data_IF_372633254616
#
_entry.id   IF_372633254616
#
_cell.length_a   1.000
_cell.length_b   1.000
_cell.length_c   1.000
_cell.angle_alpha   90.00
_cell.angle_beta   90.00
_cell.angle_gamma   90.00
#
_symmetry.space_group_name_H-M   'P 1'
#
loop_
_entity.id
_entity.type
_entity.pdbx_description
1 polymer ?
#
# COMPACT_ATOMS: atom_id res chain seq x y z
N UNK A 1 16.42 -5.82 40.29
CA UNK A 1 15.41 -4.38 40.38
C UNK A 1 13.45 -5.54 40.77
N UNK A 2 12.63 -5.33 41.31
CA UNK A 2 11.78 -6.34 41.31
C UNK A 2 9.85 -5.76 40.83
N UNK A 3 8.99 -6.48 41.12
CA UNK A 3 7.92 -6.22 40.38
C UNK A 3 6.71 -6.71 41.45
N UNK A 4 5.66 -5.69 41.15
CA UNK A 4 4.57 -5.81 42.30
C UNK A 4 3.50 -6.65 41.60
N UNK A 5 3.05 -7.73 41.78
CA UNK A 5 2.05 -8.73 41.63
C UNK A 5 0.86 -8.54 41.89
N UNK A 6 -0.30 -8.30 41.32
CA UNK A 6 -1.83 -8.21 42.38
C UNK A 6 -2.64 -9.60 42.16
N UNK A 7 -3.19 -10.22 43.00
CA UNK A 7 -3.86 -11.27 42.97
C UNK A 7 -5.14 -10.59 43.52
N UNK A 8 -6.87 -11.33 42.87
CA UNK A 8 -7.94 -10.70 43.36
C UNK A 8 -7.70 -11.21 44.99
N UNK A 9 -8.01 -9.78 45.94
CA UNK A 9 -8.22 -9.44 47.41
C UNK A 9 -9.55 -10.33 47.79
N UNK A 10 -10.57 -10.46 47.31
CA UNK A 10 -11.37 -11.01 47.55
C UNK A 10 -11.56 -12.63 47.89
N UNK A 11 -10.58 -13.53 47.51
CA UNK A 11 -10.96 -14.66 47.00
C UNK A 11 -9.19 -15.55 47.15
N UNK A 12 -8.40 -14.68 47.83
CA UNK A 12 -6.80 -15.70 48.14
C UNK A 12 -6.87 -15.23 49.46
N UNK A 13 -6.60 -16.28 50.01
CA UNK A 13 -5.94 -16.69 51.34
C UNK A 13 -5.13 -16.74 51.36
N UNK A 14 -4.15 -17.14 50.78
CA UNK A 14 -2.53 -17.49 50.67
C UNK A 14 -2.14 -17.43 49.61
N UNK A 15 -0.20 -16.64 49.28
CA UNK A 15 0.24 -16.66 48.04
C UNK A 15 1.58 -17.57 48.70
N UNK A 16 1.91 -18.52 47.81
CA UNK A 16 3.44 -19.18 47.77
C UNK A 16 3.89 -18.50 46.77
N UNK A 17 5.51 -18.48 46.36
CA UNK A 17 6.34 -18.11 45.56
C UNK A 17 7.37 -18.95 45.83
N UNK A 18 8.13 -19.84 44.43
CA UNK A 18 9.23 -20.25 43.98
C UNK A 18 9.66 -19.55 42.43
N UNK A 19 11.40 -19.86 42.63
CA UNK A 19 11.78 -19.33 41.35
C UNK A 19 11.99 -20.51 40.80
N UNK A 20 11.43 -20.73 39.35
CA UNK A 20 11.71 -21.46 38.44
C UNK A 20 12.78 -21.38 37.25
N UNK A 21 13.34 -22.30 36.87
CA UNK A 21 14.13 -21.89 35.47
C UNK A 21 13.40 -22.01 34.12
N UNK A 22 14.06 -21.64 32.83
CA UNK A 22 13.38 -21.52 31.63
C UNK A 22 12.45 -22.69 31.04
N UNK A 23 12.85 -23.73 31.81
CA UNK A 23 11.81 -25.02 31.64
C UNK A 23 10.38 -25.01 32.57
N UNK A 24 10.58 -23.98 33.68
CA UNK A 24 9.56 -23.77 34.40
C UNK A 24 9.82 -25.21 35.70
N UNK A 25 10.60 -25.70 35.73
CA UNK A 25 11.08 -26.52 36.66
C UNK A 25 11.96 -25.55 37.91
N UNK A 26 11.70 -26.06 39.34
CA UNK A 26 12.20 -25.56 40.31
C UNK A 26 14.26 -25.79 40.16
N UNK A 27 15.15 -25.10 40.10
CA UNK A 27 16.44 -25.11 39.28
C UNK A 27 17.08 -26.02 41.20
N UNK A 28 17.93 -26.59 40.63
CA UNK A 28 18.77 -27.63 41.71
C UNK A 28 19.30 -27.44 42.16
N UNK A 29 19.66 -25.72 42.48
CA UNK A 29 20.05 -25.09 43.50
C UNK A 29 19.41 -23.62 43.56
N UNK A 30 18.49 -24.04 44.70
CA UNK A 30 17.67 -22.86 44.62
C UNK A 30 18.79 -22.18 45.80
N UNK A 31 18.77 -20.47 45.47
CA UNK A 31 18.80 -19.67 46.43
C UNK A 31 17.77 -19.51 47.47
N UNK A 32 17.88 -18.82 48.12
CA UNK A 32 16.73 -18.79 49.94
C UNK A 32 15.84 -18.10 48.57
N UNK A 33 16.06 -17.34 47.99
CA UNK A 33 14.96 -16.49 48.17
C UNK A 33 13.68 -17.33 46.87
N UNK A 34 14.41 -18.30 46.03
CA UNK A 34 13.79 -19.58 44.95
C UNK A 34 13.47 -20.22 45.64
N UNK A 35 13.57 -20.47 47.00
CA UNK A 35 12.39 -21.81 47.72
C UNK A 35 11.02 -21.08 47.64
N UNK A 36 10.59 -22.38 47.60
CA UNK A 36 8.89 -22.15 47.57
C UNK A 36 8.23 -21.49 49.16
N UNK A 37 8.46 -20.07 49.40
CA UNK A 37 7.89 -20.05 50.78
C UNK A 37 6.36 -18.67 50.72
N UNK A 38 5.72 -18.86 51.74
CA UNK A 38 5.17 -18.13 51.74
C UNK A 38 5.01 -16.73 51.70
N UNK A 39 4.63 -15.62 51.02
CA UNK A 39 4.94 -14.25 50.71
C UNK A 39 3.10 -13.84 51.59
N UNK A 40 3.77 -12.32 51.87
CA UNK A 40 2.80 -11.63 52.63
C UNK A 40 2.69 -10.42 51.35
N UNK A 41 1.42 -9.97 51.49
CA UNK A 41 1.39 -8.45 50.81
C UNK A 41 1.63 -7.48 51.00
N UNK A 42 2.02 -6.24 50.29
CA UNK A 42 2.34 -5.08 51.75
C UNK A 42 0.73 -4.38 51.65
N UNK A 43 0.72 -3.30 51.91
CA UNK A 43 -0.21 -2.23 52.72
C UNK A 43 -1.23 -1.98 51.69
N UNK A 44 -0.78 -2.55 50.85
CA UNK A 44 -2.16 -2.12 49.44
C UNK A 44 -2.41 -4.04 48.41
N UNK A 45 -1.76 -4.73 49.03
CA UNK A 45 -2.40 -5.90 48.64
C UNK A 45 -1.32 -6.79 47.34
N UNK A 46 -0.18 -5.65 47.17
CA UNK A 46 0.54 -6.24 46.21
C UNK A 46 1.90 -7.15 46.65
N UNK A 47 1.94 -8.40 45.83
CA UNK A 47 3.27 -9.52 46.37
C UNK A 47 4.43 -8.97 45.18
N UNK A 48 5.27 -8.14 46.45
CA UNK A 48 7.33 -8.15 45.41
C UNK A 48 7.72 -9.57 45.04
N UNK A 49 8.31 -9.43 44.21
CA UNK A 49 9.43 -10.60 43.68
C UNK A 49 10.33 -9.50 42.64
N UNK A 50 11.71 -10.86 42.63
CA UNK A 50 13.00 -9.90 42.06
C UNK A 50 12.80 -10.19 40.41
N UNK A 51 13.91 -10.13 40.08
CA UNK A 51 14.58 -10.56 38.63
C UNK A 51 14.55 -11.78 38.72
N UNK A 52 14.07 -12.87 37.85
CA UNK A 52 13.59 -13.80 37.50
C UNK A 52 12.93 -14.56 36.72
N UNK A 53 12.37 -15.93 36.30
CA UNK A 53 11.33 -16.94 36.88
C UNK A 53 11.10 -17.32 37.71
N UNK A 54 9.67 -17.26 37.29
CA UNK A 54 9.02 -17.56 39.22
C UNK A 54 7.82 -18.45 38.84
N UNK A 55 7.41 -18.55 39.80
CA UNK A 55 6.06 -19.48 39.54
C UNK A 55 5.53 -19.46 41.01
N UNK A 56 4.11 -19.00 41.17
CA UNK A 56 3.26 -18.69 41.88
C UNK A 56 1.99 -19.30 42.34
N UNK A 57 1.86 -20.14 43.91
CA UNK A 57 0.91 -20.30 43.90
C UNK A 57 -0.33 -19.70 44.77
N UNK A 58 -1.38 -19.50 44.43
CA UNK A 58 -2.50 -18.80 45.05
C UNK A 58 -3.57 -19.61 45.76
N UNK A 59 -3.88 -19.66 47.25
CA UNK A 59 -5.09 -20.43 47.96
C UNK A 59 -6.09 -19.40 48.09
N UNK A 60 -6.81 -20.08 47.77
CA UNK A 60 -8.37 -18.85 47.55
C UNK A 60 -8.99 -19.59 48.71
N UNK A 61 -10.10 -18.87 49.26
CA UNK A 61 -10.82 -19.01 50.86
C UNK A 61 -11.67 -19.92 51.37
N UNK A 62 -11.65 -20.74 49.95
CA UNK A 62 -12.55 -21.51 49.63
C UNK A 62 -11.23 -23.32 49.53
N UNK A 63 -10.22 -22.97 49.58
CA UNK A 63 -9.16 -23.82 49.88
C UNK A 63 -8.27 -24.21 48.58
N UNK A 64 -9.07 -23.78 47.04
CA UNK A 64 -8.55 -24.26 45.99
C UNK A 64 -7.34 -23.58 45.68
N UNK A 65 -6.22 -24.21 44.73
CA UNK A 65 -5.10 -23.25 44.72
C UNK A 65 -4.83 -23.27 43.06
N UNK A 66 -4.35 -22.36 43.24
CA UNK A 66 -4.15 -21.67 40.94
C UNK A 66 -2.48 -21.56 41.25
N UNK A 67 -1.93 -21.68 40.31
CA UNK A 67 -0.51 -21.46 39.81
C UNK A 67 -0.48 -20.77 38.42
N UNK A 68 0.48 -19.46 38.85
CA UNK A 68 0.96 -18.57 37.93
C UNK A 68 2.20 -18.73 37.54
N UNK A 69 2.89 -18.44 36.22
CA UNK A 69 4.71 -18.26 36.13
C UNK A 69 4.60 -17.01 35.32
N UNK A 70 6.10 -16.54 36.16
CA UNK A 70 5.79 -15.33 35.51
C UNK A 70 7.57 -14.77 35.51
N UNK A 71 7.99 -14.11 33.89
CA UNK A 71 9.61 -13.68 33.79
C UNK A 71 9.80 -12.32 34.29
N UNK A 72 11.19 -11.92 35.29
CA UNK A 72 10.82 -10.70 35.46
C UNK A 72 12.18 -10.22 34.79
N UNK A 73 12.39 -8.90 34.26
CA UNK A 73 14.26 -9.32 33.59
C UNK A 73 15.12 -8.03 34.14
N UNK A 74 15.74 -7.75 33.93
CA UNK A 74 16.65 -6.96 33.76
C UNK A 74 16.76 -4.92 33.58
N UNK A 75 16.51 -5.09 32.69
CA UNK A 75 16.59 -3.77 32.01
C UNK A 75 15.40 -3.63 30.48
N UNK A 76 15.19 -1.98 30.68
CA UNK A 76 13.69 -1.99 30.15
C UNK A 76 13.60 -1.50 28.26
N UNK A 77 14.49 -2.22 27.79
CA UNK A 77 14.96 -2.83 26.30
C UNK A 77 15.04 -3.85 25.83
N UNK A 78 14.73 -5.05 26.31
CA UNK A 78 14.47 -5.74 26.08
C UNK A 78 13.23 -6.23 25.49
N UNK A 79 13.24 -5.76 24.36
CA UNK A 79 11.12 -5.41 23.41
C UNK A 79 10.35 -6.20 23.18
N UNK A 80 10.24 -7.69 23.87
CA UNK A 80 9.08 -8.29 24.59
C UNK A 80 8.90 -8.95 25.40
N UNK A 81 8.33 -9.12 26.53
CA UNK A 81 7.74 -9.59 27.24
C UNK A 81 6.46 -10.29 26.41
N UNK A 82 6.59 -11.87 26.00
CA UNK A 82 5.81 -12.98 25.53
C UNK A 82 4.41 -12.87 25.98
N UNK A 83 3.26 -11.79 26.25
CA UNK A 83 1.72 -12.11 26.25
C UNK A 83 2.35 -11.20 27.73
N UNK A 84 1.77 -9.72 27.67
CA UNK A 84 0.65 -8.68 28.10
C UNK A 84 1.49 -6.97 28.27
N UNK A 85 0.34 -6.35 27.15
CA UNK A 85 0.65 -5.20 26.63
C UNK A 85 0.27 -4.05 27.49
N UNK A 86 0.74 -3.30 27.58
CA UNK A 86 0.17 -1.85 28.76
C UNK A 86 0.48 -0.57 27.66
N UNK A 87 -0.76 -0.01 27.47
CA UNK A 87 -0.67 1.26 27.23
C UNK A 87 -0.55 2.20 28.30
N UNK A 88 0.62 3.48 27.27
CA UNK A 88 1.39 4.10 28.65
C UNK A 88 0.26 5.10 29.57
N UNK A 89 0.09 4.63 30.63
CA UNK A 89 -0.01 5.38 31.79
C UNK A 89 -0.12 4.07 33.16
N UNK A 90 0.78 4.43 33.41
CA UNK A 90 1.49 3.05 34.51
C UNK A 90 0.66 2.46 35.56
N UNK A 91 -0.82 2.69 36.33
CA UNK A 91 -1.28 2.29 36.59
C UNK A 91 -2.74 1.74 36.82
N UNK A 92 -3.12 1.68 35.84
CA UNK A 92 -5.13 1.04 35.33
C UNK A 92 -4.94 -0.46 34.81
N UNK A 93 -5.14 -1.61 35.28
CA UNK A 93 -5.95 -2.83 34.75
C UNK A 93 -6.95 -2.30 34.10
N UNK A 94 -6.96 -2.65 32.75
CA UNK A 94 -7.99 -2.12 31.83
C UNK A 94 -8.49 -3.97 31.45
N UNK A 95 -10.01 -3.66 31.48
CA UNK A 95 -10.65 -4.73 30.85
C UNK A 95 -10.33 -5.34 29.75
N UNK A 96 -10.40 -6.70 29.73
CA UNK A 96 -9.69 -7.38 28.54
C UNK A 96 -10.88 -7.17 27.32
N UNK A 97 -11.61 -7.01 27.26
CA UNK A 97 -12.81 -6.23 26.40
C UNK A 97 -12.63 -5.03 26.07
N UNK A 98 -11.94 -4.71 26.74
CA UNK A 98 -11.57 -3.03 26.22
C UNK A 98 -10.03 -2.73 25.08
N UNK A 99 -9.26 -4.01 25.66
CA UNK A 99 -7.91 -4.11 25.34
C UNK A 99 -7.87 -4.76 23.88
N UNK A 100 -7.25 -3.89 22.70
CA UNK A 100 -6.66 -4.30 21.45
C UNK A 100 -7.51 -6.07 21.40
N UNK A 101 -7.05 -6.84 22.03
CA UNK A 101 -6.64 -8.09 21.48
C UNK A 101 -8.61 -8.13 21.94
N UNK A 102 -8.79 -7.98 23.16
CA UNK A 102 -10.20 -8.36 23.55
C UNK A 102 -11.27 -7.71 22.73
N UNK A 103 -11.08 -6.67 21.76
CA UNK A 103 -11.58 -6.17 20.95
C UNK A 103 -11.96 -6.97 19.68
N UNK A 104 -10.75 -6.96 19.28
CA UNK A 104 -11.09 -8.35 18.37
C UNK A 104 -12.04 -9.77 18.79
N UNK A 105 -11.17 -9.83 19.87
CA UNK A 105 -11.65 -11.71 19.95
C UNK A 105 -13.54 -11.06 20.12
N UNK A 106 -13.90 -9.94 20.60
CA UNK A 106 -15.41 -9.60 20.92
C UNK A 106 -16.29 -9.53 19.58
N UNK A 107 -15.10 -8.92 18.83
CA UNK A 107 -15.86 -8.81 17.33
C UNK A 107 -16.23 -10.08 16.44
N UNK A 108 -14.92 -11.04 16.60
CA UNK A 108 -15.31 -12.60 16.07
C UNK A 108 -16.41 -13.17 16.76
N UNK A 109 -16.36 -13.11 18.20
CA UNK A 109 -17.83 -13.75 18.92
C UNK A 109 -19.11 -13.03 18.01
N UNK A 110 -19.18 -12.07 18.00
CA UNK A 110 -20.20 -11.32 17.53
C UNK A 110 -20.52 -11.69 16.30
N UNK A 111 -19.45 -11.36 14.92
CA UNK A 111 -19.61 -11.57 13.21
C UNK A 111 -20.03 -13.08 13.20
N UNK A 112 -18.78 -14.03 14.08
CA UNK A 112 -18.49 -15.18 13.53
C UNK A 112 -19.31 -16.09 14.48
N UNK A 113 -19.31 -16.28 15.83
CA UNK A 113 -20.19 -17.02 16.53
C UNK A 113 -21.70 -16.52 17.04
N UNK A 114 -22.22 -15.60 16.35
CA UNK A 114 -23.58 -14.66 16.59
C UNK A 114 -23.69 -15.09 18.35
N UNK A 115 -22.65 -14.36 19.34
CA UNK A 115 -22.69 -14.00 20.41
C UNK A 115 -23.19 -12.57 20.81
N UNK A 116 -24.00 -12.10 21.32
CA UNK A 116 -24.88 -10.78 22.23
C UNK A 116 -23.80 -10.66 23.19
N UNK A 117 -23.44 -9.11 23.49
CA UNK A 117 -22.76 -8.35 24.08
C UNK A 117 -23.02 -8.89 25.36
N UNK A 118 -24.25 -9.50 26.01
CA UNK A 118 -24.82 -10.11 27.36
C UNK A 118 -24.14 -11.45 27.32
N UNK A 119 -23.92 -12.22 26.25
CA UNK A 119 -23.06 -13.41 26.48
C UNK A 119 -21.84 -13.53 26.28
N UNK A 120 -21.03 -12.76 25.96
CA UNK A 120 -19.78 -12.57 25.99
C UNK A 120 -19.69 -11.72 27.16
N UNK A 121 -19.90 -11.04 28.15
CA UNK A 121 -19.47 -10.94 29.10
C UNK A 121 -19.83 -11.67 30.25
N UNK A 122 -20.38 -12.78 30.15
CA UNK A 122 -20.81 -13.65 31.37
C UNK A 122 -19.63 -14.65 30.75
N UNK A 123 -18.52 -14.98 29.79
CA UNK A 123 -17.54 -15.52 29.47
C UNK A 123 -16.66 -15.94 30.77
N UNK A 124 -16.45 -17.15 30.95
CA UNK A 124 -15.28 -17.24 32.45
C UNK A 124 -13.96 -17.48 31.16
N UNK A 125 -13.11 -17.42 31.89
CA UNK A 125 -11.64 -17.52 31.43
C UNK A 125 -11.36 -18.36 30.56
N UNK A 126 -11.64 -19.49 30.89
CA UNK A 126 -11.51 -20.50 30.41
C UNK A 126 -12.49 -20.77 28.94
N UNK A 127 -12.95 -20.16 29.31
CA UNK A 127 -14.08 -20.04 27.32
C UNK A 127 -13.28 -18.76 26.38
N UNK A 128 -13.13 -17.74 27.14
CA UNK A 128 -11.96 -16.72 26.46
C UNK A 128 -10.97 -17.19 26.15
N UNK A 129 -10.15 -18.10 26.72
CA UNK A 129 -8.87 -18.60 26.20
C UNK A 129 -9.33 -19.84 24.81
N UNK A 130 -10.41 -20.43 25.23
CA UNK A 130 -10.77 -21.29 24.08
C UNK A 130 -11.38 -20.83 23.03
N UNK A 131 -11.67 -19.66 23.12
CA UNK A 131 -12.04 -18.97 21.55
C UNK A 131 -11.01 -18.04 20.86
N UNK A 132 -9.69 -17.95 22.06
CA UNK A 132 -8.97 -17.33 21.84
C UNK A 132 -7.57 -18.33 20.69
N UNK A 133 -7.60 -19.37 21.37
CA UNK A 133 -6.98 -20.71 20.03
C UNK A 133 -7.85 -20.46 19.17
N UNK A 134 -8.86 -20.66 18.96
CA UNK A 134 -9.66 -20.83 18.14
C UNK A 134 -9.83 -19.65 16.79
N UNK A 135 -10.21 -18.59 16.95
CA UNK A 135 -9.76 -17.04 16.66
C UNK A 135 -8.40 -17.20 16.19
N UNK A 136 -7.48 -17.20 16.68
CA UNK A 136 -5.75 -17.36 16.43
C UNK A 136 -5.70 -18.80 14.92
N UNK A 137 -6.38 -19.75 15.69
CA UNK A 137 -6.40 -20.74 14.54
C UNK A 137 -7.17 -20.56 13.20
N UNK A 138 -8.13 -19.90 13.27
CA UNK A 138 -9.08 -19.50 12.09
C UNK A 138 -8.21 -18.39 11.31
N UNK A 139 -7.59 -17.30 12.02
CA UNK A 139 -6.70 -16.43 11.48
C UNK A 139 -5.46 -17.26 10.64
N UNK A 140 -4.77 -17.93 11.34
CA UNK A 140 -3.64 -18.97 10.44
C UNK A 140 -4.26 -19.79 9.31
N UNK A 141 -5.68 -20.44 9.58
CA UNK A 141 -6.15 -20.89 8.74
C UNK A 141 -6.83 -20.27 7.51
N UNK A 142 -6.48 -18.44 7.71
CA UNK A 142 -7.35 -17.94 6.62
C UNK A 142 -8.66 -17.96 6.02
N UNK A 143 -9.50 -18.76 7.55
CA UNK A 143 -10.93 -19.08 7.89
C UNK A 143 -11.79 -16.97 8.32
N UNK A 144 -10.95 -16.50 8.93
CA UNK A 144 -11.19 -14.97 9.11
C UNK A 144 -10.56 -14.03 8.15
N UNK A 145 -11.50 -13.34 7.36
CA UNK A 145 -11.08 -12.36 6.19
C UNK A 145 -10.39 -10.88 7.15
N UNK A 146 -8.93 -10.56 6.91
CA UNK A 146 -8.57 -9.37 7.39
C UNK A 146 -9.31 -8.24 7.54
N UNK A 147 -8.86 -7.28 8.05
CA UNK A 147 -9.70 -5.95 8.51
C UNK A 147 -9.62 -5.30 7.24
N UNK A 148 -10.55 -5.23 6.31
CA UNK A 148 -10.70 -4.48 5.27
C UNK A 148 -9.62 -2.65 4.72
N UNK A 149 -9.62 -1.98 6.15
CA UNK A 149 -9.14 -1.34 6.29
C UNK A 149 -7.99 -1.31 7.33
N UNK A 150 -7.10 -1.59 7.22
CA UNK A 150 -5.74 -1.71 8.35
C UNK A 150 -4.99 -0.29 8.39
N UNK A 151 -4.47 0.10 9.66
CA UNK A 151 -3.63 1.71 9.52
C UNK A 151 -2.69 1.52 8.51
N UNK A 152 -2.59 3.15 8.39
CA UNK A 152 -1.31 3.39 7.67
C UNK A 152 -1.61 2.79 6.05
N UNK A 153 -2.57 2.79 5.34
CA UNK A 153 -2.74 1.99 4.16
C UNK A 153 -2.96 3.49 3.01
N UNK A 154 -2.50 2.95 1.97
CA UNK A 154 -2.79 3.68 0.38
C UNK A 154 -3.72 2.78 -0.41
N UNK A 155 -4.66 3.37 -0.74
CA UNK A 155 -6.19 3.34 -1.19
C UNK A 155 -5.67 3.41 -2.67
N UNK A 156 -6.10 2.56 -3.56
CA UNK A 156 -5.88 2.32 -4.62
C UNK A 156 -6.90 2.26 -5.81
N UNK A 157 -7.35 1.80 -5.13
CA UNK A 157 -9.21 2.69 -6.03
C UNK A 157 -9.30 4.04 -7.18
N UNK A 158 -10.48 3.37 -8.41
CA UNK A 158 -10.21 4.02 -9.17
C UNK A 158 -9.71 3.58 -10.22
N UNK A 159 -9.53 4.54 -11.33
CA UNK A 159 -9.22 4.05 -12.50
C UNK A 159 -7.54 4.77 -13.19
N UNK A 160 -7.09 3.56 -14.02
CA UNK A 160 -5.61 4.57 -14.74
C UNK A 160 -5.80 4.26 -15.76
N UNK A 161 -5.48 5.25 -16.88
CA UNK A 161 -5.24 5.51 -18.66
C UNK A 161 -4.62 3.74 -18.90
N UNK A 162 -5.18 3.53 -19.86
CA UNK A 162 -4.86 2.44 -20.91
C UNK A 162 -3.43 2.40 -21.31
N UNK A 163 -3.05 0.85 -21.12
CA UNK A 163 -1.28 0.74 -21.24
C UNK A 163 -1.41 0.77 -23.04
N UNK A 164 -0.91 1.40 -23.58
CA UNK A 164 -0.70 0.84 -24.69
C UNK A 164 0.57 0.77 -25.53
N UNK A 165 0.30 -0.26 -26.38
CA UNK A 165 1.79 -0.95 -26.98
C UNK A 165 1.39 -0.74 -28.06
N UNK A 166 2.65 -1.46 -29.00
CA UNK A 166 2.65 -2.31 -30.42
C UNK A 166 3.60 -3.53 -30.51
N UNK A 167 3.08 -4.42 -30.03
CA UNK A 167 3.84 -5.65 -30.10
C UNK A 167 3.19 -7.21 -30.32
N UNK A 168 4.01 -7.86 -30.24
CA UNK A 168 3.51 -9.10 -31.32
C UNK A 168 4.36 -10.25 -30.38
N UNK A 169 4.93 -9.99 -29.17
CA UNK A 169 5.02 -11.33 -28.24
C UNK A 169 4.39 -10.70 -27.05
N UNK A 170 3.92 -11.90 -26.75
CA UNK A 170 3.22 -11.84 -25.46
C UNK A 170 3.97 -11.78 -24.43
N UNK A 171 4.81 -12.37 -24.17
CA UNK A 171 6.04 -12.51 -23.00
C UNK A 171 6.61 -10.40 -22.79
N UNK A 172 6.45 -10.01 -24.23
CA UNK A 172 6.75 -8.71 -23.74
C UNK A 172 5.62 -7.58 -23.41
N UNK A 173 4.65 -8.11 -23.89
CA UNK A 173 3.13 -7.52 -23.12
C UNK A 173 3.14 -7.37 -22.04
N UNK A 174 3.48 -8.96 -21.67
CA UNK A 174 3.38 -8.93 -20.01
C UNK A 174 4.68 -8.14 -19.15
N UNK A 175 5.51 -8.19 -19.78
CA UNK A 175 6.74 -7.37 -19.49
C UNK A 175 6.21 -5.67 -19.22
N UNK A 176 5.94 -5.21 -19.88
CA UNK A 176 5.23 -3.76 -20.00
C UNK A 176 4.08 -3.82 -19.08
N UNK A 177 3.08 -4.52 -19.12
CA UNK A 177 2.06 -4.60 -17.86
C UNK A 177 2.48 -4.42 -16.71
N UNK A 178 3.34 -5.56 -16.24
CA UNK A 178 3.89 -5.05 -15.05
C UNK A 178 4.74 -4.28 -14.91
N UNK A 179 5.24 -4.06 -15.63
CA UNK A 179 6.59 -2.22 -15.22
C UNK A 179 5.67 -1.58 -14.86
N UNK A 180 4.45 -0.93 -15.88
CA UNK A 180 3.67 -0.07 -15.78
C UNK A 180 2.59 -0.37 -14.41
N UNK A 181 2.14 -1.72 -13.94
CA UNK A 181 1.64 -1.74 -12.72
C UNK A 181 2.43 -1.16 -11.27
N UNK A 182 3.84 -1.43 -11.56
CA UNK A 182 4.88 -1.15 -10.58
C UNK A 182 5.29 -0.05 -10.58
N UNK A 183 4.88 0.94 -11.64
CA UNK A 183 5.45 2.32 -11.94
C UNK A 183 4.12 3.04 -11.12
N UNK A 184 3.03 2.73 -11.25
CA UNK A 184 1.42 2.63 -10.71
C UNK A 184 1.39 3.01 -9.39
N UNK A 185 1.81 2.18 -9.06
CA UNK A 185 1.88 1.55 -7.37
C UNK A 185 2.61 2.19 -6.56
N UNK A 186 4.18 1.94 -7.26
CA UNK A 186 5.40 3.31 -6.78
C UNK A 186 4.76 4.51 -6.50
N UNK A 187 4.21 4.91 -7.02
CA UNK A 187 3.92 6.68 -7.18
C UNK A 187 3.60 6.78 -5.90
N UNK A 188 2.41 5.82 -5.34
CA UNK A 188 1.33 6.05 -4.14
C UNK A 188 1.88 5.51 -3.27
N UNK A 189 2.70 4.21 -3.38
CA UNK A 189 3.65 3.53 -2.35
C UNK A 189 4.49 2.61 -2.50
N UNK A 190 5.60 3.12 -2.33
CA UNK A 190 7.07 2.91 -3.39
C UNK A 190 7.42 1.41 -2.48
N UNK A 191 6.83 1.15 -1.25
CA UNK A 191 7.45 0.20 -0.57
C UNK A 191 6.56 -0.91 -1.02
N UNK A 192 5.49 -1.24 -2.02
CA UNK A 192 4.57 -2.09 -2.26
C UNK A 192 5.34 -3.36 -3.47
N UNK A 193 4.82 -4.51 -3.29
CA UNK A 193 5.38 -5.20 -4.18
C UNK A 193 4.59 -6.37 -5.00
N UNK A 194 5.13 -6.20 -5.91
CA UNK A 194 4.00 -7.18 -6.78
C UNK A 194 4.30 -8.47 -6.33
N UNK A 195 2.83 -9.60 -6.66
CA UNK A 195 3.15 -10.75 -5.86
C UNK A 195 3.17 -10.62 -4.43
N UNK A 196 2.84 -9.41 -3.57
CA UNK A 196 3.03 -9.71 -2.18
C UNK A 196 1.87 -8.65 -1.85
N UNK A 197 1.87 -7.29 -2.37
CA UNK A 197 0.61 -6.68 -1.73
C UNK A 197 -0.44 -6.47 -2.99
N UNK A 198 0.07 -6.49 -3.97
CA UNK A 198 -0.69 -6.55 -4.85
C UNK A 198 -0.63 -7.18 -6.12
N UNK A 199 -1.50 -7.70 -7.42
CA UNK A 199 -1.30 -8.51 -8.35
C UNK A 199 -1.71 -7.99 -9.32
N UNK A 200 -1.62 -8.37 -10.74
CA UNK A 200 -2.30 -7.99 -12.21
C UNK A 200 -3.37 -9.17 -12.86
N UNK A 201 -4.76 -8.99 -12.49
CA UNK A 201 -5.70 -9.99 -13.00
C UNK A 201 -6.42 -9.07 -14.34
N UNK A 202 -6.88 -10.30 -15.27
CA UNK A 202 -8.11 -9.91 -16.14
C UNK A 202 -9.25 -9.52 -15.22
N UNK A 203 -9.81 -9.28 -16.07
CA UNK A 203 -11.28 -9.20 -15.17
C UNK A 203 -11.95 -10.26 -14.28
N UNK A 204 -11.79 -11.24 -15.46
CA UNK A 204 -12.03 -12.28 -15.43
C UNK A 204 -11.11 -13.45 -13.52
N UNK A 205 -10.48 -12.40 -13.38
CA UNK A 205 -9.49 -12.53 -11.99
C UNK A 205 -8.30 -13.53 -12.70
N UNK A 206 -7.97 -13.79 -13.76
CA UNK A 206 -6.75 -14.64 -14.46
C UNK A 206 -5.54 -14.05 -14.10
N UNK A 207 -4.51 -14.35 -13.21
CA UNK A 207 -3.54 -13.51 -12.62
C UNK A 207 -2.09 -13.74 -13.86
N UNK A 208 -1.93 -12.42 -14.75
CA UNK A 208 -1.50 -12.31 -15.76
C UNK A 208 -0.02 -12.11 -15.62
N UNK A 209 0.78 -12.79 -14.17
CA UNK A 209 2.23 -12.49 -13.67
C UNK A 209 2.31 -14.18 -13.88
N UNK A 210 1.56 -15.33 -13.79
CA UNK A 210 1.08 -16.66 -14.03
C UNK A 210 0.92 -17.43 -14.75
N UNK A 211 0.01 -16.80 -15.53
CA UNK A 211 -0.35 -16.98 -17.01
C UNK A 211 -0.74 -16.39 -18.27
N UNK A 212 0.62 -16.54 -19.01
CA UNK A 212 0.82 -15.28 -19.87
C UNK A 212 -0.06 -15.38 -20.92
N UNK A 213 -1.06 -16.86 -21.04
CA UNK A 213 -1.49 -17.01 -22.03
C UNK A 213 -3.37 -16.39 -21.94
N UNK A 214 -3.36 -15.63 -21.31
CA UNK A 214 -4.63 -14.46 -20.88
C UNK A 214 -4.37 -13.68 -21.54
N UNK A 215 -2.84 -13.19 -22.38
CA UNK A 215 -2.76 -11.76 -23.16
C UNK A 215 -2.79 -12.55 -24.67
N UNK A 216 -2.99 -13.58 -24.89
CA UNK A 216 -2.95 -14.09 -25.95
C UNK A 216 -3.91 -13.39 -27.42
N UNK A 217 -4.94 -12.98 -26.71
CA UNK A 217 -6.11 -12.40 -27.33
C UNK A 217 -5.73 -10.74 -27.62
N UNK A 218 -4.83 -10.12 -27.45
CA UNK A 218 -3.72 -8.86 -27.75
C UNK A 218 -2.83 -9.11 -29.04
N UNK A 219 -3.06 -10.48 -29.24
CA UNK A 219 -1.60 -10.52 -30.53
C UNK A 219 -2.66 -9.76 -32.08
N UNK A 220 -3.52 -10.17 -31.76
CA UNK A 220 -4.65 -10.11 -33.29
C UNK A 220 -4.82 -8.87 -33.47
N UNK A 221 -3.67 -7.75 -33.69
CA UNK A 221 -4.26 -6.68 -33.56
C UNK A 221 -3.70 -6.62 -35.31
N UNK A 222 -3.69 -7.15 -36.23
CA UNK A 222 -3.67 -6.62 -37.87
C UNK A 222 -4.50 -5.82 -38.48
N UNK A 223 -5.82 -5.95 -38.21
CA UNK A 223 -6.76 -4.98 -38.88
C UNK A 223 -7.56 -4.16 -37.83
N UNK A 224 -7.91 -3.57 -36.65
CA UNK A 224 -8.07 -3.26 -35.19
C UNK A 224 -7.01 -3.32 -34.66
N UNK A 225 -7.12 -1.93 -33.64
CA UNK A 225 -6.82 -2.32 -32.15
C UNK A 225 -7.18 -3.27 -30.93
N UNK A 226 -6.65 -4.08 -30.49
CA UNK A 226 -7.31 -5.28 -29.65
C UNK A 226 -7.03 -4.55 -28.14
N UNK A 227 -7.97 -4.89 -27.54
CA UNK A 227 -8.23 -4.42 -25.86
C UNK A 227 -8.53 -5.79 -24.82
N UNK A 228 -7.83 -5.35 -24.01
CA UNK A 228 -8.20 -6.76 -22.77
C UNK A 228 -8.64 -5.75 -21.16
N UNK A 229 -9.33 -5.67 -20.67
CA UNK A 229 -9.27 -5.09 -19.09
C UNK A 229 -8.48 -5.77 -18.15
N UNK A 230 -7.96 -4.67 -17.97
CA UNK A 230 -6.85 -5.54 -16.33
C UNK A 230 -7.26 -4.67 -15.22
N UNK A 231 -7.05 -5.39 -14.09
CA UNK A 231 -7.47 -4.79 -12.58
C UNK A 231 -6.32 -5.29 -11.83
N UNK A 232 -5.68 -4.01 -11.43
CA UNK A 232 -4.42 -4.01 -10.25
C UNK A 232 -5.49 -3.93 -9.02
N UNK A 233 -5.42 -5.39 -7.70
CA UNK A 233 -6.07 -6.00 -7.13
C UNK A 233 -5.47 -5.94 -6.17
N UNK A 234 -5.23 -5.42 -4.82
CA UNK A 234 -4.35 -5.48 -3.34
C UNK A 234 -4.90 -7.24 -3.76
N UNK A 235 -3.73 -7.48 -2.46
CA UNK A 235 -3.74 -9.21 -1.93
C UNK A 235 -4.58 -8.61 -0.53
N UNK A 236 -5.38 -10.02 -0.50
CA UNK A 236 -6.22 -9.36 0.86
C UNK A 236 -5.21 -9.60 1.86
N UNK A 237 -4.51 -10.07 2.38
CA UNK A 237 -3.52 -10.31 3.10
C UNK A 237 -2.31 -9.02 3.27
N UNK A 238 -2.51 -7.83 2.21
CA UNK A 238 -1.46 -6.64 2.25
C UNK A 238 -1.47 -5.51 3.07
N UNK A 239 -0.10 -5.38 4.17
CA UNK A 239 -0.49 -4.31 5.23
C UNK A 239 -0.63 -2.93 5.11
N UNK A 240 -0.04 -2.75 3.95
CA UNK A 240 -0.02 -1.08 3.07
C UNK A 240 -0.61 -0.77 1.70
N UNK A 241 -1.90 -1.48 0.95
CA UNK A 241 -2.80 -1.70 -0.10
C UNK A 241 -4.09 -2.50 0.17
N UNK A 242 -5.04 -1.29 0.05
CA UNK A 242 -6.45 -1.46 -0.37
C UNK A 242 -6.68 -1.35 -1.43
N UNK A 243 -8.20 -1.74 -1.52
CA UNK A 243 -8.71 -1.16 -3.01
C UNK A 243 -8.44 -2.34 -4.24
N UNK A 244 -8.83 -1.43 -5.63
CA UNK A 244 -8.39 -1.95 -6.11
C UNK A 244 -8.55 -1.16 -7.62
N UNK A 245 -7.35 -0.73 -8.80
CA UNK A 245 -7.30 -0.23 -9.49
C UNK A 245 -7.92 -0.73 -11.25
N UNK A 246 -8.79 -0.05 -11.99
CA UNK A 246 -9.15 -0.46 -13.19
C UNK A 246 -8.47 -0.03 -14.27
N UNK A 247 -8.44 -0.56 -15.17
CA UNK A 247 -7.88 -0.19 -16.47
C UNK A 247 -7.72 -0.83 -17.64
N UNK A 248 -7.07 -0.97 -19.03
CA UNK A 248 -7.37 -1.42 -19.88
C UNK A 248 -5.96 -1.87 -20.46
N UNK A 249 -5.80 -2.43 -21.03
CA UNK A 249 -4.53 -2.80 -22.50
C UNK A 249 -5.11 -2.20 -23.42
N UNK A 250 -4.35 -1.47 -24.71
CA UNK A 250 -4.84 -1.38 -25.91
C UNK A 250 -3.33 -1.63 -26.89
N UNK A 251 -3.43 -2.66 -27.52
CA UNK A 251 -2.62 -3.24 -28.41
C UNK A 251 -2.75 -2.19 -29.68
N UNK A 252 -2.26 -1.85 -30.58
CA UNK A 252 -2.18 -0.90 -31.42
C UNK A 252 -1.32 -1.03 -32.77
N UNK A 253 -1.34 -1.53 -34.05
CA UNK A 253 -0.42 -1.49 -35.09
C UNK A 253 -0.17 0.13 -35.10
N UNK A 254 -0.82 1.54 -35.01
CA UNK A 254 -0.69 2.39 -35.53
C UNK A 254 0.13 2.97 -34.33
N UNK A 255 0.06 2.72 -32.85
CA UNK A 255 0.68 3.30 -31.72
C UNK A 255 2.35 3.36 -32.12
N UNK A 256 3.03 4.59 -31.55
CA UNK A 256 4.27 4.80 -31.66
C UNK A 256 4.77 5.28 -30.49
N UNK A 257 5.79 4.24 -29.84
CA UNK A 257 5.70 4.93 -28.23
C UNK A 257 7.16 6.37 -28.23
N UNK A 258 7.38 6.10 -29.51
CA UNK A 258 8.44 7.36 -29.76
C UNK A 258 7.75 8.57 -29.80
N UNK A 259 6.29 8.38 -30.10
CA UNK A 259 5.86 10.16 -30.98
C UNK A 259 4.64 10.04 -30.16
N UNK A 260 4.12 9.41 -29.11
CA UNK A 260 3.29 9.85 -28.14
C UNK A 260 3.35 10.67 -27.96
N UNK A 261 2.59 11.38 -27.27
CA UNK A 261 2.62 12.36 -26.47
C UNK A 261 2.39 12.12 -24.70
N UNK A 262 3.02 12.30 -23.82
CA UNK A 262 2.45 11.85 -22.36
C UNK A 262 2.24 12.82 -21.76
N UNK A 263 1.30 12.84 -21.28
CA UNK A 263 0.69 14.04 -20.46
C UNK A 263 1.02 13.54 -19.15
N UNK A 264 1.68 12.85 -18.36
CA UNK A 264 2.34 13.39 -17.31
C UNK A 264 3.52 13.95 -17.25
N UNK A 265 3.92 14.08 -17.93
CA UNK A 265 4.82 15.33 -18.49
C UNK A 265 4.88 16.66 -17.94
N UNK A 266 3.71 17.24 -18.25
CA UNK A 266 2.59 18.36 -17.75
C UNK A 266 2.66 18.14 -16.84
N UNK A 267 3.06 19.40 -15.96
CA UNK A 267 2.80 19.77 -14.66
C UNK A 267 1.86 21.25 -14.43
N UNK A 268 0.56 20.66 -14.49
CA UNK A 268 -0.26 22.61 -14.87
C UNK A 268 -0.16 22.87 -13.21
N UNK A 269 -0.19 24.37 -13.21
CA UNK A 269 -0.08 24.80 -12.13
C UNK A 269 -1.71 24.67 -10.92
N UNK A 270 -1.50 24.48 -9.83
CA UNK A 270 -2.75 24.36 -8.81
C UNK A 270 -3.60 26.16 -9.00
N UNK A 271 -4.58 26.19 -8.79
CA UNK A 271 -5.38 27.53 -9.01
C UNK A 271 -6.02 27.65 -7.75
N UNK A 272 -6.15 29.29 -7.27
CA UNK A 272 -6.84 29.24 -6.45
C UNK A 272 -6.94 31.27 -6.03
N UNK A 273 -8.91 30.94 -6.66
CA UNK A 273 -9.53 32.07 -7.16
C UNK A 273 -10.63 32.23 -6.21
N UNK A 274 -11.06 33.31 -6.24
CA UNK A 274 -12.64 33.08 -5.98
C UNK A 274 -13.40 32.95 -7.12
N UNK A 275 -14.40 31.70 -7.44
CA UNK A 275 -15.52 31.38 -8.39
C UNK A 275 -16.43 31.70 -8.09
N UNK A 276 -17.49 32.54 -6.95
CA UNK A 276 -18.44 32.52 -6.52
C UNK A 276 -19.30 32.80 -7.90
N UNK A 277 -18.80 34.06 -8.85
CA UNK A 277 -19.44 34.70 -9.65
C UNK A 277 -19.65 33.46 -11.13
N UNK A 278 -18.93 32.56 -11.05
CA UNK A 278 -19.27 32.15 -12.47
C UNK A 278 -20.36 30.98 -12.35
N UNK A 279 -21.12 30.85 -13.51
CA UNK A 279 -22.09 29.77 -13.85
C UNK A 279 -20.85 28.73 -14.16
N UNK A 280 -21.63 27.22 -14.35
CA UNK A 280 -20.87 25.97 -14.37
C UNK A 280 -20.56 25.89 -16.03
N UNK A 281 -21.25 26.66 -16.79
CA UNK A 281 -20.19 26.43 -18.37
C UNK A 281 -19.21 27.52 -18.71
N UNK A 282 -19.26 28.65 -17.45
CA UNK A 282 -18.25 29.37 -17.35
C UNK A 282 -17.03 28.75 -16.89
N UNK A 283 -17.43 27.84 -15.61
CA UNK A 283 -16.32 27.07 -15.05
C UNK A 283 -15.89 25.89 -16.23
N UNK A 284 -16.68 25.54 -17.03
CA UNK A 284 -16.37 24.48 -17.20
C UNK A 284 -15.32 24.94 -18.91
N UNK A 285 -15.96 25.94 -19.36
CA UNK A 285 -14.86 26.67 -20.51
C UNK A 285 -13.82 26.89 -20.27
N UNK A 286 -13.60 27.97 -18.87
CA UNK A 286 -12.40 28.10 -18.56
C UNK A 286 -11.62 27.45 -18.07
N UNK A 287 -11.28 25.91 -17.39
CA UNK A 287 -11.22 24.87 -17.50
C UNK A 287 -10.49 24.14 -18.43
N UNK A 288 -11.05 24.23 -19.99
CA UNK A 288 -10.99 23.87 -20.87
C UNK A 288 -9.97 24.78 -21.67
N UNK A 289 -10.18 25.97 -21.59
CA UNK A 289 -9.03 26.78 -21.91
C UNK A 289 -7.71 27.17 -21.03
N UNK A 290 -7.53 26.62 -19.97
CA UNK A 290 -6.58 26.81 -19.59
C UNK A 290 -5.47 25.72 -19.76
N UNK A 291 -6.56 24.36 -19.85
CA UNK A 291 -5.83 22.81 -20.42
C UNK A 291 -5.00 23.20 -21.38
N UNK A 292 -6.42 23.19 -22.28
CA UNK A 292 -5.82 23.97 -23.84
C UNK A 292 -4.28 24.79 -24.08
N UNK A 293 -4.08 25.62 -23.28
CA UNK A 293 -3.28 26.63 -23.07
C UNK A 293 -2.21 25.98 -22.47
N UNK A 294 -2.13 25.48 -21.20
CA UNK A 294 -1.04 23.93 -21.13
C UNK A 294 -0.44 23.26 -21.78
N UNK A 295 -1.36 22.52 -22.85
CA UNK A 295 -1.10 21.44 -23.53
C UNK A 295 -0.03 22.08 -25.15
N UNK A 296 -0.59 23.44 -25.49
CA UNK A 296 -0.08 24.19 -26.35
C UNK A 296 1.54 24.87 -26.01
N UNK A 297 1.47 25.27 -24.55
CA UNK A 297 2.95 25.41 -24.22
C UNK A 297 3.19 24.09 -23.91
N UNK A 298 3.47 23.08 -23.90
CA UNK A 298 4.14 21.93 -23.89
C UNK A 298 4.57 21.47 -24.91
N UNK A 299 3.76 21.98 -26.43
CA UNK A 299 4.23 21.60 -27.38
C UNK A 299 3.52 20.40 -28.21
N UNK A 300 1.96 20.33 -27.03
CA UNK A 300 1.02 19.46 -27.66
C UNK A 300 -0.07 19.37 -28.76
N UNK A 301 0.39 20.07 -29.67
CA UNK A 301 -1.00 21.53 -29.83
C UNK A 301 -1.38 20.29 -30.94
N UNK A 302 -1.11 19.30 -31.67
CA UNK A 302 -1.71 18.22 -32.02
C UNK A 302 -2.87 17.18 -31.52
N UNK A 303 -3.21 17.09 -30.12
CA UNK A 303 -4.43 16.59 -29.33
C UNK A 303 -5.38 17.40 -29.27
N UNK A 304 -6.19 16.31 -30.11
CA UNK A 304 -7.52 17.10 -29.88
C UNK A 304 -8.77 16.79 -28.83
N UNK A 305 -9.19 17.91 -28.09
CA UNK A 305 -10.02 17.10 -27.25
C UNK A 305 -11.25 16.23 -27.15
N UNK A 306 -11.67 16.08 -26.46
CA UNK A 306 -12.95 14.33 -26.21
C UNK A 306 -12.43 13.43 -27.52
N UNK A 307 -11.07 13.41 -28.13
CA UNK A 307 -10.79 12.01 -29.13
C UNK A 307 -9.22 11.68 -28.51
N UNK A 308 -8.04 12.79 -28.00
CA UNK A 308 -7.04 12.24 -27.85
C UNK A 308 -6.95 12.44 -26.32
N UNK A 309 -7.22 13.38 -25.89
CA UNK A 309 -7.37 13.76 -24.04
C UNK A 309 -8.83 13.93 -23.67
N UNK A 310 -9.32 13.44 -22.88
CA UNK A 310 -10.54 14.43 -21.98
C UNK A 310 -10.40 14.69 -20.61
N UNK A 311 -10.86 15.31 -19.87
CA UNK A 311 -11.09 16.24 -18.23
C UNK A 311 -12.39 15.69 -17.49
N UNK A 312 -11.75 15.18 -16.10
CA UNK A 312 -12.61 14.81 -15.71
C UNK A 312 -12.61 15.56 -13.96
N UNK A 313 -13.17 15.42 -13.37
CA UNK A 313 -13.21 15.84 -11.44
C UNK A 313 -12.67 14.15 -10.78
N UNK A 314 -11.96 14.62 -10.12
CA UNK A 314 -11.30 13.63 -9.01
C UNK A 314 -11.15 12.48 -9.62
N UNK A 315 -11.31 11.42 -10.54
CA UNK A 315 -10.93 10.07 -11.30
C UNK A 315 -11.27 10.18 -12.62
N UNK A 316 -10.67 9.43 -13.56
CA UNK A 316 -11.07 8.94 -14.81
C UNK A 316 -12.33 7.93 -15.01
N UNK A 317 -13.35 8.84 -16.44
CA UNK A 317 -14.35 8.18 -16.05
C UNK A 317 -14.15 6.61 -16.84
N UNK A 318 -15.35 6.00 -16.69
CA UNK A 318 -14.96 4.54 -17.82
C UNK A 318 -15.20 4.38 -18.78
N UNK A 319 -15.20 3.42 -19.54
CA UNK A 319 -14.68 3.45 -21.13
C UNK A 319 -16.52 3.17 -21.47
N UNK A 320 -16.91 3.64 -22.89
CA UNK A 320 -17.89 2.62 -23.74
C UNK A 320 -17.54 1.87 -24.28
N UNK A 321 -18.46 1.42 -25.25
CA UNK A 321 -18.58 0.42 -26.07
C UNK A 321 -17.05 0.38 -27.26
N UNK A 322 -16.79 1.37 -27.09
CA UNK A 322 -16.04 1.96 -28.44
C UNK A 322 -14.28 2.34 -27.76
N UNK A 323 -14.14 1.46 -26.44
CA UNK A 323 -13.10 1.97 -25.90
C UNK A 323 -12.72 3.54 -25.92
N UNK A 324 -13.86 4.46 -26.02
CA UNK A 324 -13.43 5.56 -25.34
C UNK A 324 -14.00 6.18 -24.49
N UNK A 325 -12.97 6.88 -23.29
CA UNK A 325 -13.26 7.13 -22.01
C UNK A 325 -15.10 8.02 -21.96
N UNK A 326 -15.77 7.94 -21.22
CA UNK A 326 -16.80 8.28 -21.87
C UNK A 326 -16.96 9.96 -21.32
N UNK A 327 -17.18 10.85 -22.66
CA UNK A 327 -17.46 12.15 -22.62
C UNK A 327 -17.97 12.63 -21.68
N UNK A 328 -17.38 13.31 -20.77
CA UNK A 328 -17.96 14.43 -19.94
C UNK A 328 -18.74 14.41 -18.46
N UNK A 329 -17.40 13.67 -17.71
CA UNK A 329 -17.99 13.93 -16.10
C UNK A 329 -17.51 14.95 -15.49
N UNK A 330 -18.31 16.00 -16.34
CA UNK A 330 -18.07 17.47 -15.62
C UNK A 330 -19.63 17.53 -14.94
N UNK A 331 -19.76 16.95 -13.88
CA UNK A 331 -20.90 16.84 -12.96
C UNK A 331 -21.20 17.86 -12.81
N UNK A 332 -22.60 18.32 -13.27
CA UNK A 332 -22.91 19.49 -12.47
C UNK A 332 -23.23 19.64 -11.18
N UNK A 333 -23.83 18.53 -10.14
CA UNK A 333 -23.64 18.64 -8.88
C UNK A 333 -22.42 18.95 -8.42
N UNK A 334 -21.49 18.36 -8.92
CA UNK A 334 -20.43 18.74 -8.19
C UNK A 334 -19.65 20.21 -8.70
N UNK A 335 -20.01 21.01 -9.69
CA UNK A 335 -19.35 22.30 -9.64
C UNK A 335 -20.66 23.18 -8.93
N UNK A 336 -21.76 22.81 -8.98
CA UNK A 336 -23.02 23.38 -8.30
C UNK A 336 -22.73 23.62 -7.04
N UNK A 337 -22.19 22.61 -6.01
CA UNK A 337 -20.83 22.53 -4.53
C UNK A 337 -19.89 23.03 -5.06
N UNK A 338 -19.33 23.21 -5.58
CA UNK A 338 -17.96 23.49 -5.46
C UNK A 338 -18.11 25.24 -6.09
N UNK A 339 -18.92 25.83 -6.60
CA UNK A 339 -18.98 26.91 -6.95
C UNK A 339 -20.09 27.90 -5.43
N UNK A 340 -20.66 27.22 -4.69
CA UNK A 340 -21.40 27.77 -3.56
C UNK A 340 -19.60 27.08 -2.34
N UNK A 341 -19.17 28.33 -2.56
CA UNK A 341 -18.03 28.86 -1.57
C UNK A 341 -18.73 29.69 -0.46
N UNK A 342 -20.19 30.32 -0.08
CA UNK A 342 -20.74 30.99 1.01
C UNK A 342 -20.08 30.72 2.73
N UNK A 343 -19.53 29.64 2.81
CA UNK A 343 -19.53 29.51 4.24
C UNK A 343 -17.70 28.60 4.38
N UNK A 344 -17.50 28.30 3.41
CA UNK A 344 -15.85 27.49 2.84
C UNK A 344 -15.28 27.56 2.04
N UNK A 345 -13.87 27.63 1.83
CA UNK A 345 -13.66 27.59 0.82
C UNK A 345 -13.29 25.87 0.25
N UNK A 346 -13.62 26.00 -1.16
CA UNK A 346 -13.64 24.08 -1.72
C UNK A 346 -12.59 24.02 -2.84
N UNK A 347 -12.40 22.45 -2.82
CA UNK A 347 -11.13 22.14 -3.60
C UNK A 347 -12.13 20.94 -4.24
N UNK A 348 -11.75 21.02 -5.79
CA UNK A 348 -11.94 19.83 -6.47
C UNK A 348 -10.32 19.49 -7.64
N UNK A 349 -10.09 18.13 -7.71
CA UNK A 349 -8.63 17.82 -8.53
C UNK A 349 -9.25 17.31 -10.18
N UNK A 350 -8.53 18.46 -10.42
CA UNK A 350 -9.41 18.49 -12.09
C UNK A 350 -8.18 17.20 -12.87
N UNK A 351 -8.72 16.01 -13.57
CA UNK A 351 -7.90 15.04 -13.99
C UNK A 351 -7.89 15.42 -15.53
N UNK A 352 -6.45 15.70 -16.26
CA UNK A 352 -6.55 15.37 -17.57
C UNK A 352 -6.02 14.13 -18.28
N UNK A 353 -6.89 13.67 -19.15
CA UNK A 353 -6.12 12.12 -18.76
C UNK A 353 -6.44 12.09 -20.85
N UNK A 354 -5.17 10.87 -21.09
CA UNK A 354 -5.43 10.56 -22.44
C UNK A 354 -6.60 9.67 -22.98
N UNK A 355 -7.28 9.64 -24.25
CA UNK A 355 -8.49 8.83 -24.22
C UNK A 355 -7.90 7.66 -24.77
N UNK A 356 -7.94 6.55 -23.78
CA UNK A 356 -7.48 5.19 -24.07
C UNK A 356 -7.80 4.48 -25.65
N UNK A 357 -8.65 4.65 -26.37
CA UNK A 357 -8.75 4.67 -27.40
C UNK A 357 -7.72 5.60 -28.58
N UNK A 358 -7.06 6.55 -28.32
CA UNK A 358 -6.25 7.50 -29.00
C UNK A 358 -4.89 6.78 -29.02
N UNK A 359 -4.01 6.61 -30.15
CA UNK A 359 -2.43 6.17 -30.30
C UNK A 359 -1.75 7.76 -30.24
N UNK A 360 -2.15 8.67 -29.99
CA UNK A 360 -1.46 10.10 -30.06
C UNK A 360 -1.11 10.77 -28.57
N UNK A 361 -1.99 10.00 -27.39
CA UNK A 361 -1.67 10.29 -25.86
C UNK A 361 -1.44 9.27 -25.34
N UNK A 362 -1.17 9.51 -24.40
CA UNK A 362 -0.55 8.56 -22.80
C UNK A 362 -0.61 9.63 -21.31
N UNK A 363 -0.59 8.48 -20.42
CA UNK A 363 -0.86 8.97 -19.36
C UNK A 363 -2.00 10.09 -18.81
N UNK A 364 -1.62 10.36 -17.65
CA UNK A 364 -2.45 11.87 -16.90
C UNK A 364 -1.56 12.70 -16.16
N UNK A 365 -2.13 13.67 -15.87
CA UNK A 365 -2.06 14.93 -15.19
C UNK A 365 -3.17 15.66 -14.42
N UNK A 366 -2.95 15.93 -13.21
CA UNK A 366 -4.01 16.46 -12.28
C UNK A 366 -3.87 17.64 -11.82
N UNK A 367 -4.59 18.79 -11.47
CA UNK A 367 -4.32 19.50 -10.30
C UNK A 367 -5.38 20.25 -9.81
N UNK A 368 -4.98 21.21 -8.73
CA UNK A 368 -5.97 21.46 -7.61
C UNK A 368 -6.74 22.74 -7.94
N UNK A 369 -8.20 23.25 -8.18
CA UNK A 369 -8.62 24.13 -8.16
C UNK A 369 -9.04 24.28 -6.56
N UNK A 370 -9.40 25.56 -6.07
CA UNK A 370 -9.61 25.58 -4.78
C UNK A 370 -10.44 27.59 -4.99
N UNK A 371 -11.68 27.21 -4.69
CA UNK A 371 -12.56 28.60 -4.87
C UNK A 371 -12.34 28.97 -3.18
N UNK A 372 -11.29 30.08 -3.02
CA UNK A 372 -11.12 30.66 -1.97
C UNK A 372 -12.03 31.76 -2.03
N UNK A 373 -12.34 31.83 -1.23
CA UNK A 373 -13.40 32.84 -0.17
C UNK A 373 -13.46 34.44 -0.64
N UNK A 374 -11.98 34.72 -0.25
CA UNK A 374 -11.22 35.82 -0.25
C UNK A 374 -10.14 35.91 -1.15
N UNK A 375 -10.40 35.07 -1.98
CA UNK A 375 -9.38 35.27 -3.52
C UNK A 375 -9.52 36.34 -4.27
N UNK A 376 -8.87 36.60 -4.88
CA UNK A 376 -9.18 37.48 -6.56
C UNK A 376 -10.50 36.58 -7.35
N UNK A 377 -11.05 37.41 -7.96
CA UNK A 377 -11.76 36.77 -9.04
C UNK A 377 -10.59 36.36 -10.01
N UNK A 378 -10.89 35.12 -10.86
CA UNK A 378 -9.97 34.94 -12.20
C UNK A 378 -10.39 35.78 -12.85
N UNK A 379 -9.24 35.30 -13.97
CA UNK A 379 -9.26 35.99 -15.35
C UNK A 379 -10.30 35.58 -16.04
N UNK A 380 -11.64 35.58 -16.28
CA UNK A 380 -12.74 34.90 -16.82
C UNK A 380 -12.50 34.25 -18.46
N UNK A 381 -11.20 34.99 -19.00
CA UNK A 381 -10.18 34.25 -19.90
C UNK A 381 -8.86 33.58 -19.20
N UNK A 382 -8.50 32.65 -19.30
CA UNK A 382 -7.34 32.19 -18.44
C UNK A 382 -5.89 32.46 -19.29
N UNK A 383 -5.76 32.55 -20.70
CA UNK A 383 -5.18 33.08 -21.33
C UNK A 383 -4.16 34.40 -21.05
N UNK A 384 -5.06 34.93 -20.69
CA UNK A 384 -4.37 36.99 -20.47
C UNK A 384 -3.64 36.82 -18.94
N UNK A 385 -3.93 35.69 -18.19
CA UNK A 385 -2.97 36.50 -16.63
C UNK A 385 -2.62 35.60 -15.72
N UNK A 386 -2.53 33.77 -16.43
CA UNK A 386 -1.84 33.06 -16.06
C UNK A 386 -0.95 31.99 -16.71
N UNK A 387 0.15 31.74 -16.18
CA UNK A 387 0.84 30.62 -16.58
C UNK A 387 0.66 29.31 -16.18
N UNK A 388 0.13 28.22 -17.52
CA UNK A 388 -1.08 26.93 -16.62
C UNK A 388 0.44 25.90 -16.21
N UNK A 389 1.24 25.90 -16.33
CA UNK A 389 2.40 25.32 -16.56
C UNK A 389 3.80 25.67 -15.66
N UNK A 390 4.11 24.99 -14.99
CA UNK A 390 5.89 25.64 -14.64
C UNK A 390 6.45 25.18 -15.25
N UNK A 391 7.54 26.09 -15.46
CA UNK A 391 8.50 26.05 -16.26
C UNK A 391 9.37 24.54 -16.66
N UNK A 392 9.59 23.91 -17.33
CA UNK A 392 10.30 22.41 -17.73
C UNK A 392 11.59 22.83 -16.95
N UNK A 393 11.51 22.53 -15.74
CA UNK A 393 13.17 22.64 -15.39
C UNK A 393 14.13 21.24 -15.99
N UNK A 394 14.90 21.55 -16.90
CA UNK A 394 15.85 20.26 -17.56
C UNK A 394 16.27 19.71 -16.00
N UNK A 395 15.88 18.28 -16.56
CA UNK A 395 16.14 17.02 -15.20
C UNK A 395 17.63 17.44 -14.79
N UNK A 396 18.33 17.52 -13.66
CA UNK A 396 19.16 17.36 -13.08
C UNK A 396 20.09 15.72 -14.08
N UNK A 397 20.70 16.10 -15.03
CA UNK A 397 21.45 14.79 -15.12
C UNK A 397 22.26 13.78 -14.45
N UNK A 398 21.61 12.47 -13.98
CA UNK A 398 23.03 12.40 -13.89
C UNK A 398 23.69 11.51 -14.73
N UNK A 399 25.12 12.00 -13.94
CA UNK A 399 26.04 12.09 -14.13
C UNK A 399 26.81 10.98 -15.20
N UNK A 400 26.99 11.73 -16.44
CA UNK A 400 27.49 11.00 -17.34
C UNK A 400 28.85 10.13 -17.43
N UNK A 401 29.47 9.21 -17.03
CA UNK A 401 30.87 8.60 -17.79
C UNK A 401 31.27 8.82 -19.24
N UNK A 402 32.29 9.09 -19.40
CA UNK A 402 32.78 9.59 -20.88
C UNK A 402 32.79 8.35 -22.07
N UNK A 403 32.63 8.70 -23.45
CA UNK A 403 32.57 7.41 -23.97
C UNK A 403 34.54 7.07 -24.21
N UNK A 404 34.64 6.14 -24.86
CA UNK A 404 34.87 6.24 -26.33
C UNK A 404 34.12 5.47 -27.71
N UNK A 405 34.65 5.70 -28.84
CA UNK A 405 33.49 5.47 -30.08
C UNK A 405 33.63 4.37 -30.43
N UNK A 406 32.91 3.50 -31.29
CA UNK A 406 32.32 2.98 -32.37
C UNK A 406 33.46 2.04 -32.98
N UNK A 407 33.00 0.63 -33.53
CA UNK A 407 32.67 0.29 -34.59
C UNK A 407 31.51 -0.28 -34.52
N UNK A 408 29.92 0.47 -35.51
CA UNK A 408 29.04 -0.51 -35.85
C UNK A 408 28.67 -1.63 -36.33
N UNK A 409 27.59 -2.35 -36.29
CA UNK A 409 26.47 -3.04 -37.11
C UNK A 409 25.16 -3.49 -36.46
N UNK A 410 24.18 -3.46 -37.25
CA UNK A 410 22.93 -2.83 -36.39
C UNK A 410 22.05 -3.78 -35.35
N UNK A 411 21.25 -2.93 -34.54
CA UNK A 411 19.91 -3.41 -34.44
C UNK A 411 19.74 -2.77 -32.83
N UNK A 412 19.80 -1.62 -32.80
CA UNK A 412 19.86 -0.54 -31.71
C UNK A 412 18.55 -0.32 -30.56
N UNK A 413 17.74 -1.34 -30.38
CA UNK A 413 16.30 -1.80 -29.92
C UNK A 413 16.64 -2.06 -28.05
N UNK A 414 17.32 -2.78 -28.22
CA UNK A 414 17.09 -3.97 -26.95
C UNK A 414 18.53 -4.14 -26.09
N UNK A 415 19.65 -3.37 -26.65
CA UNK A 415 20.85 -3.25 -26.31
C UNK A 415 21.51 -3.40 -24.66
N UNK A 416 20.76 -1.76 -24.95
CA UNK A 416 20.92 -1.44 -23.39
C UNK A 416 20.43 -1.95 -21.86
N UNK A 417 19.92 -2.53 -22.44
CA UNK A 417 19.14 -3.05 -21.02
C UNK A 417 19.71 -4.36 -21.01
N UNK A 418 20.16 -5.20 -21.60
CA UNK A 418 20.66 -6.45 -21.69
C UNK A 418 22.41 -6.82 -21.39
N UNK A 419 22.99 -5.61 -21.75
CA UNK A 419 24.52 -5.70 -21.76
C UNK A 419 24.95 -5.89 -20.30
N UNK A 420 24.58 -5.50 -19.06
CA UNK A 420 24.71 -5.95 -17.72
C UNK A 420 24.67 -7.04 -17.28
N UNK A 421 23.42 -7.97 -17.47
CA UNK A 421 23.26 -9.23 -17.68
C UNK A 421 24.04 -10.22 -18.06
N UNK A 422 24.66 -9.76 -18.85
CA UNK A 422 25.13 -10.84 -20.24
C UNK A 422 27.00 -10.97 -19.90
N UNK A 423 27.30 -9.47 -19.72
CA UNK A 423 28.52 -9.35 -19.64
C UNK A 423 29.26 -9.88 -17.63
N UNK A 424 28.43 -9.76 -17.05
CA UNK A 424 29.02 -9.88 -16.12
C UNK A 424 29.48 -11.54 -15.20
N UNK A 425 28.06 -12.39 -16.11
CA UNK A 425 28.50 -14.18 -16.07
C UNK A 425 30.00 -13.98 -16.72
N UNK A 426 30.35 -14.00 -17.83
CA UNK A 426 31.34 -13.80 -18.59
C UNK A 426 32.52 -13.18 -18.02
N UNK A 427 32.72 -12.35 -17.92
CA UNK A 427 33.85 -11.61 -16.95
C UNK A 427 34.05 -12.70 -15.67
N UNK A 428 32.89 -13.10 -14.94
CA UNK A 428 33.21 -13.81 -14.13
C UNK A 428 33.86 -15.61 -14.29
N UNK A 429 33.64 -15.93 -15.64
CA UNK A 429 33.88 -17.03 -15.80
C UNK A 429 34.96 -17.29 -16.57
N UNK A 430 35.70 -15.69 -17.14
CA UNK A 430 37.02 -15.87 -18.15
C UNK A 430 38.05 -15.53 -16.94
N UNK A 431 37.56 -15.07 -15.26
CA UNK A 431 38.32 -14.75 -14.31
C UNK A 431 38.45 -16.08 -13.57
N UNK A 432 37.08 -17.02 -13.54
CA UNK A 432 37.88 -18.46 -13.12
C UNK A 432 38.65 -19.41 -13.69
N UNK A 433 38.53 -19.20 -14.98
CA UNK A 433 38.96 -19.99 -15.84
C UNK A 433 40.64 -19.92 -15.97
N UNK A 434 41.05 -18.10 -15.75
CA UNK A 434 42.45 -17.77 -15.77
C UNK A 434 43.03 -18.31 -13.91
N UNK A 435 41.84 -18.02 -13.11
CA UNK A 435 42.85 -18.48 -11.88
C UNK A 435 43.14 -19.76 -11.69
N UNK A 436 42.00 -20.92 -12.42
CA UNK A 436 42.42 -22.03 -12.54
C UNK A 436 43.72 -22.77 -13.38
N UNK A 437 43.84 -21.88 -14.78
CA UNK A 437 44.65 -22.17 -15.38
C UNK A 437 46.15 -21.96 -14.73
N UNK A 438 46.24 -20.80 -13.74
CA UNK A 438 47.83 -20.44 -12.96
C UNK A 438 47.69 -21.06 -11.66
N UNK A 439 46.84 -21.86 -11.17
CA UNK A 439 46.57 -22.67 -10.09
C UNK A 439 47.38 -24.42 -10.55
N UNK A 440 46.98 -24.74 -11.95
CA UNK A 440 47.55 -25.75 -12.27
C UNK A 440 49.19 -25.76 -12.38
N UNK A 441 48.95 -24.70 -13.33
CA UNK A 441 50.58 -24.67 -13.78
C UNK A 441 51.74 -24.18 -12.39
N UNK A 442 51.19 -24.12 -11.12
CA UNK A 442 52.08 -23.67 -9.70
C UNK A 442 52.05 -25.34 -9.57
N UNK A 443 51.16 -26.43 -9.67
CA UNK A 443 51.38 -27.61 -9.10
C UNK A 443 52.39 -28.75 -10.14
N UNK A 444 52.46 -28.26 -11.28
CA UNK A 444 53.72 -29.13 -11.59
C UNK A 444 55.13 -28.30 -11.83
N UNK A 445 55.46 -28.58 -10.89
CA UNK A 445 56.79 -28.49 -10.61
C UNK A 445 57.42 -29.43 -10.15
#
# INVERSE_FOLDING_TARGET
MGVQQLFNPAEVSEVWREGVDSNLISPSNQTEREQLTKIKPDSVNKYWSWEGFWHYITKTNDNLAYEKYVLIGAKYQDKYPRFLDILGNNNIAVDFWTTIHGIHLKNYLIDYKKLDLTKISKLNFEQVASYWKEYTSYIIAQRIPPDPNPADFVDISGNFPAIKMNEIDVNKIRSLVLAYAQNYINQKASEAKLGIDYYVVTKEGIDISSNVDALKPLLDNLTEPKYLDIIIKTKQFSSILIGESNGSIKNSRNYDPEKVKDLSKIKFNNQKFNFAVFSIEEMKNWIIKYINLGLKKSGYTDLVFNKDYGISINDIPPTDENHNNVLGYFNDEIFSDFLNNLERSKKITIVVYANDASDLSEGKTEFVLENYINGDKPDPDPTNSTNPVDSIEPNPNPTNPTNPEIPTWGDKKYLRWLLPVIIIPIIGIIIEIIWFYFRFKKRIR
#
